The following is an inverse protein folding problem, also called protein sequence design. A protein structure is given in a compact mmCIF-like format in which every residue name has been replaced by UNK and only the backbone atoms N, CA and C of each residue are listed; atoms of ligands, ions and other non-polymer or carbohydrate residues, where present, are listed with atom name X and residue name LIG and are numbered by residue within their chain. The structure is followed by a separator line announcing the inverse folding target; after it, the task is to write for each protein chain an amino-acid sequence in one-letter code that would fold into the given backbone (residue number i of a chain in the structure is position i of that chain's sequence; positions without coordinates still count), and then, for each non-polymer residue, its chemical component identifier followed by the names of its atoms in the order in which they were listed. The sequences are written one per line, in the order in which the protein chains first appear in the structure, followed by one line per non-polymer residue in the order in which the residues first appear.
data_IF_629156204326
#
_entry.id   IF_629156204326
#
_cell.length_a   1.000
_cell.length_b   1.000
_cell.length_c   1.000
_cell.angle_alpha   90.00
_cell.angle_beta   90.00
_cell.angle_gamma   90.00
#
_symmetry.space_group_name_H-M   'P 1'
#
loop_
_entity.id
_entity.type
_entity.pdbx_description
1 polymer ?
#
# COMPACT_ATOMS: atom_id res chain seq x y z
N UNK A 1 -8.72 33.73 1.85
CA UNK A 1 -9.77 32.17 1.81
C UNK A 1 -9.79 31.83 0.85
N UNK A 2 -9.18 30.50 1.79
CA UNK A 2 -8.75 28.82 0.99
C UNK A 2 -9.42 28.30 0.54
N UNK A 3 -9.98 28.69 -1.35
CA UNK A 3 -10.93 28.05 -1.75
C UNK A 3 -10.62 26.36 -1.63
N UNK A 4 -11.50 25.92 -1.01
CA UNK A 4 -12.16 24.31 -0.86
C UNK A 4 -12.36 23.90 -2.08
N UNK A 5 -12.88 24.56 -2.70
CA UNK A 5 -12.32 24.05 -4.51
C UNK A 5 -11.33 23.50 -5.37
N UNK A 6 -10.21 24.39 -4.68
CA UNK A 6 -8.93 24.33 -5.16
C UNK A 6 -8.42 22.35 -4.22
N UNK A 7 -8.20 22.52 -3.31
CA UNK A 7 -8.19 21.48 -2.66
C UNK A 7 -8.88 20.25 -3.09
N UNK A 8 -10.41 19.87 -3.37
CA UNK A 8 -10.60 18.69 -4.32
C UNK A 8 -10.63 18.92 -5.09
N UNK A 9 -9.90 20.39 -6.32
CA UNK A 9 -9.26 19.48 -7.44
C UNK A 9 -8.33 19.10 -7.36
N UNK A 10 -7.37 19.32 -6.85
CA UNK A 10 -5.79 18.78 -6.45
C UNK A 10 -6.07 17.30 -5.89
N UNK A 11 -6.97 16.80 -5.03
CA UNK A 11 -7.06 15.51 -4.27
C UNK A 11 -8.00 14.68 -5.80
N UNK A 12 -8.92 14.86 -6.40
CA UNK A 12 -9.37 14.39 -7.68
C UNK A 12 -8.61 14.52 -8.39
N UNK A 13 -7.73 14.88 -9.10
CA UNK A 13 -6.22 15.03 -9.86
C UNK A 13 -5.73 13.77 -9.49
N UNK A 14 -5.18 13.59 -8.46
CA UNK A 14 -4.17 12.54 -7.83
C UNK A 14 -4.86 11.03 -7.60
N UNK A 15 -6.31 11.33 -7.33
CA UNK A 15 -6.92 10.22 -7.39
C UNK A 15 -7.04 9.46 -8.87
N UNK A 16 -7.32 10.18 -9.79
CA UNK A 16 -7.09 9.73 -11.18
C UNK A 16 -5.86 9.59 -11.32
N UNK A 17 -4.69 10.21 -11.40
CA UNK A 17 -3.74 9.61 -11.30
C UNK A 17 -3.26 8.17 -10.65
N UNK A 18 -3.57 8.30 -9.56
CA UNK A 18 -3.60 6.42 -8.92
C UNK A 18 -4.74 5.74 -9.39
N UNK A 19 -5.08 5.54 -10.33
CA UNK A 19 -6.19 5.27 -11.44
C UNK A 19 -5.43 4.68 -12.30
N UNK A 20 -4.55 5.64 -12.62
CA UNK A 20 -4.14 5.59 -14.23
C UNK A 20 -2.75 4.28 -13.58
N UNK A 21 -2.62 3.69 -12.94
CA UNK A 21 -1.46 2.98 -12.59
C UNK A 21 0.12 3.76 -11.99
N UNK A 22 -0.17 4.96 -11.39
CA UNK A 22 1.17 5.89 -11.25
C UNK A 22 1.70 5.21 -10.01
N UNK A 23 3.02 5.43 -9.48
CA UNK A 23 3.34 4.65 -8.28
C UNK A 23 2.86 5.13 -7.11
N UNK A 24 2.41 4.91 -5.76
CA UNK A 24 1.78 5.60 -5.20
C UNK A 24 2.65 6.67 -4.44
N UNK A 25 3.81 6.35 -4.20
CA UNK A 25 5.33 7.22 -3.59
C UNK A 25 4.91 8.54 -5.00
N UNK A 26 4.81 8.47 -5.74
CA UNK A 26 4.11 9.74 -6.92
C UNK A 26 3.43 10.52 -6.64
N UNK A 27 1.95 9.72 -6.21
CA UNK A 27 0.96 10.47 -5.46
C UNK A 27 0.51 11.12 -5.13
N UNK A 28 1.28 10.51 -3.85
CA UNK A 28 1.55 11.61 -2.36
C UNK A 28 2.62 12.57 -2.53
N UNK A 29 3.32 12.80 -3.48
CA UNK A 29 4.49 13.80 -3.56
C UNK A 29 3.89 14.87 -3.86
N UNK A 30 2.91 14.21 -5.18
CA UNK A 30 2.33 15.34 -5.86
C UNK A 30 1.37 16.50 -4.92
N UNK A 31 0.26 15.36 -4.10
CA UNK A 31 -0.60 15.75 -3.64
C UNK A 31 -0.32 16.77 -2.32
N UNK A 32 1.08 16.69 -1.77
CA UNK A 32 1.94 17.40 -0.46
C UNK A 32 2.11 18.64 -1.54
N UNK A 33 3.18 18.69 -2.68
CA UNK A 33 3.22 19.85 -3.30
C UNK A 33 2.34 20.50 -3.49
N UNK A 34 1.48 20.08 -4.24
CA UNK A 34 -0.18 20.71 -4.07
C UNK A 34 -0.96 21.29 -3.34
N UNK A 35 -0.82 20.81 -2.04
CA UNK A 35 -1.59 21.46 -0.70
C UNK A 35 -0.57 22.71 -0.17
N UNK A 36 0.70 22.03 -0.51
CA UNK A 36 1.79 23.97 0.05
C UNK A 36 1.46 24.35 -1.09
N UNK A 37 1.38 24.53 -2.23
CA UNK A 37 1.21 25.65 -3.39
C UNK A 37 -0.06 26.56 -2.84
N UNK A 38 -0.95 25.41 -2.20
CA UNK A 38 -2.99 26.33 -1.89
C UNK A 38 -2.99 26.43 -0.64
N UNK A 39 -1.87 26.35 0.63
CA UNK A 39 -1.62 26.94 1.61
C UNK A 39 -0.34 28.14 1.98
N UNK A 40 0.08 28.30 1.20
CA UNK A 40 0.79 29.35 0.55
C UNK A 40 2.13 29.33 1.96
N UNK A 41 2.68 28.06 2.18
CA UNK A 41 3.31 27.53 2.86
C UNK A 41 4.44 27.33 2.05
N UNK A 42 5.69 27.68 2.70
CA UNK A 42 7.45 28.09 1.97
C UNK A 42 7.50 26.03 1.67
N UNK A 43 7.51 26.27 0.22
CA UNK A 43 8.12 24.92 -0.42
C UNK A 43 9.59 24.01 0.72
N UNK A 44 9.94 24.48 0.87
CA UNK A 44 10.79 24.12 2.19
C UNK A 44 10.25 22.71 3.11
N UNK A 45 8.97 23.87 3.15
CA UNK A 45 8.22 22.73 4.75
C UNK A 45 7.71 21.60 4.01
N UNK A 46 7.55 21.54 2.77
CA UNK A 46 6.90 19.94 2.02
C UNK A 46 7.72 19.16 2.21
N UNK A 47 9.27 19.18 2.10
CA UNK A 47 10.44 17.99 2.90
C UNK A 47 9.67 17.64 4.19
N UNK A 48 9.39 18.25 5.51
CA UNK A 48 8.64 17.90 6.52
C UNK A 48 7.63 17.34 6.26
N UNK A 49 6.57 17.70 5.77
CA UNK A 49 5.15 17.55 5.74
C UNK A 49 5.41 16.13 5.02
N UNK A 50 6.14 15.89 4.24
CA UNK A 50 6.68 14.58 3.24
C UNK A 50 7.41 13.56 4.72
N UNK A 51 8.32 13.57 5.51
CA UNK A 51 8.70 13.12 6.17
C UNK A 51 7.92 12.55 7.28
N UNK A 52 6.93 13.76 7.71
CA UNK A 52 5.87 13.30 8.34
C UNK A 52 4.61 12.04 7.94
N UNK A 53 4.42 12.35 6.89
CA UNK A 53 3.61 11.08 6.79
C UNK A 53 4.41 10.34 6.36
N UNK A 54 5.44 9.78 6.06
CA UNK A 54 6.17 8.79 6.16
C UNK A 54 6.38 8.18 7.19
N UNK A 55 6.31 9.45 8.34
CA UNK A 55 6.92 8.47 9.60
C UNK A 55 5.75 8.23 10.84
N UNK A 56 4.50 9.15 10.12
CA UNK A 56 3.13 8.66 10.75
C UNK A 56 2.74 7.75 10.08
N UNK A 57 2.71 7.79 9.22
CA UNK A 57 1.70 6.81 8.02
C UNK A 57 2.72 5.19 8.25
N UNK A 58 2.13 4.58 9.16
CA UNK A 58 1.96 3.10 9.34
C UNK A 58 2.19 2.24 8.38
N UNK A 59 1.19 2.94 7.42
CA UNK A 59 1.01 2.25 6.17
C UNK A 59 1.81 2.22 5.03
N UNK A 60 2.75 3.39 5.06
CA UNK A 60 3.63 3.53 4.31
C UNK A 60 5.71 2.58 4.89
N UNK A 61 5.35 2.84 5.95
CA UNK A 61 6.35 1.82 6.10
C UNK A 61 5.85 0.19 6.36
N UNK A 62 4.53 0.06 6.19
CA UNK A 62 3.98 -1.27 6.66
C UNK A 62 4.30 -2.09 4.82
N UNK A 63 3.83 -1.18 3.96
CA UNK A 63 4.24 -1.61 2.52
C UNK A 63 5.22 -1.94 2.39
N UNK A 64 6.33 -1.22 2.55
CA UNK A 64 7.72 -2.20 1.80
C UNK A 64 8.24 -3.03 2.78
N UNK A 65 8.05 -3.07 3.85
CA UNK A 65 8.44 -4.40 5.17
C UNK A 65 7.66 -5.63 4.83
N UNK A 66 5.89 -5.40 3.90
CA UNK A 66 5.35 -6.23 3.63
C UNK A 66 5.90 -7.15 2.28
N UNK A 67 6.32 -5.86 1.09
CA UNK A 67 6.39 -6.50 0.16
C UNK A 67 8.00 -7.10 0.17
N UNK A 68 9.17 -6.71 1.28
CA UNK A 68 10.28 -7.17 1.71
C UNK A 68 9.90 -8.84 2.00
N UNK A 69 8.64 -8.95 3.10
CA UNK A 69 8.55 -10.00 3.67
C UNK A 69 7.87 -11.17 2.77
N UNK A 70 7.36 -10.79 1.51
CA UNK A 70 6.93 -11.00 0.64
C UNK A 70 7.58 -12.30 -0.52
N UNK A 71 8.82 -11.23 -0.62
CA UNK A 71 9.99 -11.77 -1.47
C UNK A 71 10.96 -12.73 -0.35
N UNK A 72 11.17 -12.31 0.66
CA UNK A 72 11.23 -13.43 1.48
C UNK A 72 10.67 -14.60 1.63
N UNK A 73 9.38 -14.71 1.72
CA UNK A 73 8.92 -16.15 1.97
C UNK A 73 8.78 -16.84 0.28
N UNK A 74 8.61 -16.19 -1.07
CA UNK A 74 9.02 -16.56 -1.98
C UNK A 74 10.15 -16.86 -1.68
N UNK A 75 11.44 -16.48 -1.60
CA UNK A 75 13.00 -17.20 -1.55
C UNK A 75 13.28 -18.18 -0.70
N UNK A 76 12.62 -18.49 0.57
CA UNK A 76 12.55 -19.65 1.13
C UNK A 76 12.32 -20.65 1.36
N UNK A 77 11.46 -20.53 -0.07
CA UNK A 77 10.08 -21.86 -0.55
C UNK A 77 9.21 -22.04 0.57
N UNK A 78 9.05 -20.89 1.32
CA UNK A 78 8.08 -21.30 2.85
C UNK A 78 6.69 -21.00 1.78
N UNK A 79 6.39 -20.48 1.14
CA UNK A 79 5.30 -20.02 0.44
C UNK A 79 4.89 -21.54 0.10
N UNK A 80 5.67 -22.05 -0.85
CA UNK A 80 5.18 -23.65 -1.28
C UNK A 80 5.20 -24.20 -0.17
N UNK A 81 5.73 -24.10 0.69
CA UNK A 81 5.37 -25.80 2.21
C UNK A 81 4.20 -25.38 2.93
N UNK A 82 3.97 -23.36 2.72
CA UNK A 82 2.56 -23.10 3.34
C UNK A 82 1.71 -23.64 2.40
N UNK A 83 1.52 -23.49 0.93
CA UNK A 83 0.63 -23.60 0.08
C UNK A 83 0.08 -25.48 0.07
N UNK A 84 1.26 -26.39 0.20
CA UNK A 84 1.27 -27.78 0.29
C UNK A 84 -0.08 -28.03 2.13
N UNK A 85 0.59 -26.95 2.73
CA UNK A 85 -0.16 -27.50 3.99
C UNK A 85 -1.35 -26.68 4.07
N UNK A 86 -1.52 -25.91 3.30
CA UNK A 86 -2.83 -25.20 2.65
C UNK A 86 -3.84 -26.10 1.85
N UNK A 87 -3.56 -26.93 1.12
CA UNK A 87 -4.01 -27.75 -0.14
C UNK A 87 -4.19 -29.31 0.72
N UNK A 88 -3.24 -29.79 1.89
CA UNK A 88 -3.53 -31.13 2.43
C UNK A 88 -4.45 -30.92 3.48
N UNK A 89 -5.01 -29.36 4.18
CA UNK A 89 -5.93 -28.97 5.06
C UNK A 89 -7.16 -28.64 4.41
N UNK A 90 -7.16 -28.85 3.13
CA UNK A 90 -8.63 -28.40 2.39
C UNK A 90 -8.80 -29.62 1.61
N UNK A 91 -8.06 -30.84 1.85
CA UNK A 91 -9.00 -32.07 1.59
C UNK A 91 -9.18 -32.11 -0.04
N UNK A 92 -9.98 -33.03 -0.60
CA UNK A 92 -10.21 -33.54 -1.83
C UNK A 92 -11.28 -32.61 -2.81
N UNK A 93 -11.00 -31.08 -2.37
CA UNK A 93 -11.55 -29.96 -2.85
C UNK A 93 -11.07 -29.62 -4.05
N UNK A 94 -10.96 -30.33 -5.47
CA UNK A 94 -9.86 -30.69 -7.04
C UNK A 94 -10.02 -28.70 -6.79
N UNK A 95 -9.59 -27.84 -6.54
CA UNK A 95 -9.35 -26.71 -6.12
C UNK A 95 -8.18 -25.98 -6.24
N UNK A 96 -8.12 -25.42 -8.08
CA UNK A 96 -6.44 -25.44 -8.52
C UNK A 96 -6.77 -24.03 -7.67
N UNK A 97 -5.32 -23.45 -8.70
CA UNK A 97 -5.07 -21.69 -8.08
C UNK A 97 -5.53 -21.15 -7.44
N UNK A 98 -6.79 -20.76 -7.15
CA UNK A 98 -8.06 -20.00 -5.96
C UNK A 98 -7.98 -20.08 -5.31
N UNK A 99 -8.32 -21.06 -4.58
CA UNK A 99 -8.24 -21.66 -3.31
C UNK A 99 -6.87 -21.05 -2.43
N UNK A 100 -5.57 -21.89 -3.07
CA UNK A 100 -4.35 -21.99 -2.65
C UNK A 100 -4.00 -20.02 -2.22
N UNK A 101 -4.28 -19.40 -3.46
CA UNK A 101 -4.16 -17.82 -3.52
C UNK A 101 -4.78 -17.27 -2.15
N UNK A 102 -6.75 -17.51 -1.97
CA UNK A 102 -7.27 -17.20 -0.91
C UNK A 102 -6.93 -17.45 0.40
N UNK A 103 -6.45 -18.56 0.11
CA UNK A 103 -5.69 -19.30 1.67
C UNK A 103 -4.45 -18.59 2.21
N UNK A 104 -3.58 -18.28 0.81
CA UNK A 104 -1.99 -17.60 0.67
C UNK A 104 -2.79 -16.02 1.47
N UNK A 105 -3.76 -15.58 0.80
CA UNK A 105 -4.05 -14.09 1.11
C UNK A 105 -4.91 -14.02 2.25
N UNK A 106 -5.57 -15.30 3.09
CA UNK A 106 -5.76 -15.48 4.43
C UNK A 106 -4.65 -15.04 5.57
N UNK A 107 -3.69 -15.95 5.24
CA UNK A 107 -2.19 -16.50 6.01
C UNK A 107 -2.06 -15.13 6.39
N UNK A 108 -1.46 -14.67 5.13
CA UNK A 108 -1.20 -12.93 5.18
C UNK A 108 -1.57 -11.84 5.78
N UNK A 109 -3.14 -12.25 5.63
CA UNK A 109 -3.70 -11.06 6.23
C UNK A 109 -3.76 -11.66 8.17
N UNK A 110 -3.56 -12.31 8.47
CA UNK A 110 -3.86 -12.87 9.67
C UNK A 110 -2.23 -12.74 9.87
N UNK A 111 -1.23 -12.94 9.31
CA UNK A 111 0.28 -12.43 9.86
C UNK A 111 0.23 -10.68 10.06
N UNK A 112 -0.52 -10.16 8.81
CA UNK A 112 -0.16 -8.38 9.15
C UNK A 112 -0.79 -7.65 10.02
N UNK A 113 -1.54 -8.10 10.93
CA UNK A 113 -2.66 -7.95 11.74
C UNK A 113 -3.21 -5.95 11.05
N UNK A 114 -4.69 -7.04 10.92
CA UNK A 114 -5.41 -5.39 10.63
C UNK A 114 -5.79 -5.04 12.05
N UNK A 115 -4.93 -3.98 12.75
CA UNK A 115 -5.35 -2.84 13.19
C UNK A 115 -5.38 -1.56 12.18
#
# INVERSE_FOLDING_TARGET
MTDGSWTIFISIAVTFLFMLGVPVFLVIGYWVIGMSLVLGLPLINTGAALADVFTDGFALLAMPLFILTGDVLVRSRLSHKLLDVAEATMGSLRSGLGTSTVLGCGFFACISGSD
#
